data_IF_671067699567
#
_entry.id   IF_671067699567
#
_cell.length_a   1.000
_cell.length_b   1.000
_cell.length_c   1.000
_cell.angle_alpha   90.00
_cell.angle_beta   90.00
_cell.angle_gamma   90.00
#
_symmetry.space_group_name_H-M   'P 1'
#
loop_
_entity.id
_entity.type
_entity.pdbx_description
1 polymer ?
#
# COMPACT_ATOMS: atom_id res chain seq x y z
N UNK A 1 3.05 -12.99 -8.36
CA UNK A 1 1.64 -12.43 -8.23
C UNK A 1 0.82 -12.49 -7.31
N UNK A 2 -0.36 -13.84 -7.46
CA UNK A 2 -0.83 -14.38 -7.01
C UNK A 2 -0.18 -14.56 -5.54
N UNK A 3 0.26 -14.81 -5.03
CA UNK A 3 1.39 -14.97 -3.65
C UNK A 3 1.17 -13.79 -2.83
N UNK A 4 1.71 -12.39 -3.75
CA UNK A 4 1.61 -11.25 -3.17
C UNK A 4 0.35 -10.60 -2.57
N UNK A 5 -0.28 -10.74 -4.03
CA UNK A 5 -1.59 -10.63 -3.86
C UNK A 5 -2.34 -10.99 -2.73
N UNK A 6 -2.68 -12.33 -2.33
CA UNK A 6 -3.07 -12.98 -1.63
C UNK A 6 -2.53 -12.45 0.18
N UNK A 7 -1.39 -12.43 0.17
CA UNK A 7 -1.10 -11.76 1.29
C UNK A 7 -0.84 -10.74 1.59
N UNK A 8 -1.31 -9.57 0.62
CA UNK A 8 -1.47 -8.31 0.45
C UNK A 8 -3.06 -7.95 1.40
N UNK A 9 -4.31 -8.85 0.52
CA UNK A 9 -5.27 -8.83 1.05
C UNK A 9 -5.49 -9.86 2.89
N UNK A 10 -4.57 -10.61 3.12
CA UNK A 10 -4.49 -11.15 4.60
C UNK A 10 -4.66 -9.67 5.21
N UNK A 11 -3.22 -9.02 5.01
CA UNK A 11 -2.95 -8.28 6.26
C UNK A 11 -4.02 -7.02 6.08
N UNK A 12 -4.45 -6.73 4.83
CA UNK A 12 -5.65 -5.99 4.63
C UNK A 12 -6.30 -5.75 6.10
N UNK A 13 -6.83 -7.27 5.95
CA UNK A 13 -8.26 -7.58 6.67
C UNK A 13 -7.68 -8.27 8.38
N UNK A 14 -6.25 -8.40 8.31
CA UNK A 14 -6.11 -8.28 9.85
C UNK A 14 -5.97 -7.05 10.44
N UNK A 15 -5.10 -6.10 9.73
CA UNK A 15 -5.09 -3.97 10.05
C UNK A 15 -6.59 -3.71 10.13
N UNK A 16 -7.75 -4.45 9.87
CA UNK A 16 -8.92 -3.94 9.99
C UNK A 16 -9.95 -4.63 10.41
N UNK A 17 -9.08 -5.77 11.42
CA UNK A 17 -10.13 -6.78 12.14
C UNK A 17 -10.92 -6.24 13.17
N UNK A 18 -10.72 -5.00 13.65
CA UNK A 18 -11.59 -4.19 14.83
C UNK A 18 -12.73 -4.21 13.86
N UNK A 19 -13.02 -4.10 12.69
CA UNK A 19 -14.63 -3.85 12.00
C UNK A 19 -14.89 -4.58 12.07
N UNK A 20 -16.40 -4.70 12.08
CA UNK A 20 -17.49 -5.71 11.75
C UNK A 20 -17.51 -6.39 10.19
N UNK A 21 -17.18 -5.57 9.43
CA UNK A 21 -17.59 -5.47 8.08
C UNK A 21 -15.80 -5.63 7.22
N UNK A 22 -15.67 -6.66 6.88
CA UNK A 22 -14.46 -6.76 5.55
C UNK A 22 -14.15 -5.70 5.00
N UNK A 23 -12.58 -5.33 4.60
CA UNK A 23 -12.15 -4.38 3.76
C UNK A 23 -11.88 -4.60 2.45
N UNK A 24 -12.00 -5.99 2.47
CA UNK A 24 -11.04 -6.29 0.76
C UNK A 24 -11.80 -7.73 0.92
N UNK A 25 -11.65 -8.58 -0.22
CA UNK A 25 -12.41 -9.91 -0.05
C UNK A 25 -11.13 -10.51 0.53
N UNK A 26 -11.59 -11.89 1.17
CA UNK A 26 -10.86 -12.83 1.90
C UNK A 26 -10.25 -13.49 0.62
N UNK A 27 -9.07 -13.69 0.85
CA UNK A 27 -8.50 -14.74 -0.07
C UNK A 27 -8.34 -16.27 0.38
N UNK A 28 -9.11 -17.22 -0.44
CA UNK A 28 -9.55 -18.59 0.59
C UNK A 28 -8.10 -19.09 -0.25
N UNK A 29 -7.57 -19.78 -1.67
CA UNK A 29 -6.55 -20.19 -2.29
C UNK A 29 -5.73 -19.64 -2.88
N UNK A 30 -4.15 -19.66 -3.24
CA UNK A 30 -3.98 -19.74 -4.55
C UNK A 30 -2.99 -20.55 -4.61
N UNK A 31 -2.07 -20.35 -6.22
CA UNK A 31 -1.13 -21.60 -6.38
C UNK A 31 -0.93 -21.39 -7.81
N UNK A 32 -0.05 -22.42 -8.26
CA UNK A 32 0.24 -22.24 -10.02
C UNK A 32 -0.29 -23.37 -10.73
N UNK A 33 -0.85 -23.34 -11.16
CA UNK A 33 -1.33 -24.20 -12.60
C UNK A 33 -0.63 -25.14 -13.02
N UNK A 34 0.48 -24.32 -13.87
CA UNK A 34 1.44 -24.59 -14.04
C UNK A 34 2.70 -23.67 -14.35
N UNK A 35 3.94 -23.84 -14.82
CA UNK A 35 5.51 -22.82 -14.74
C UNK A 35 5.07 -21.33 -15.16
N UNK A 36 4.19 -21.31 -16.38
CA UNK A 36 4.15 -19.75 -16.70
C UNK A 36 2.64 -19.29 -16.35
N UNK A 37 1.53 -20.00 -15.59
CA UNK A 37 0.02 -19.83 -15.09
C UNK A 37 0.02 -19.70 -13.60
N UNK A 38 -0.68 -18.66 -13.29
CA UNK A 38 -1.30 -19.48 -11.66
C UNK A 38 -2.60 -18.99 -11.34
N UNK A 39 -2.80 -18.75 -10.10
CA UNK A 39 -4.49 -18.30 -9.46
C UNK A 39 -4.66 -18.29 -8.57
N UNK A 40 -5.51 -17.44 -7.92
CA UNK A 40 -6.24 -16.50 -6.62
C UNK A 40 -7.44 -16.65 -6.49
N UNK A 41 -7.82 -17.19 -5.85
CA UNK A 41 -9.26 -17.79 -5.17
C UNK A 41 -9.60 -16.52 -3.88
N UNK A 42 -10.99 -15.93 -4.06
CA UNK A 42 -11.24 -15.25 -2.81
C UNK A 42 -12.52 -15.23 -2.87
N UNK A 43 -12.66 -14.82 -1.69
CA UNK A 43 -14.23 -14.42 -1.41
C UNK A 43 -15.17 -13.54 -2.81
N UNK A 44 -16.80 -14.02 -2.94
CA UNK A 44 -17.19 -13.10 -4.31
C UNK A 44 -18.22 -11.59 -3.33
N UNK A 45 -18.00 -10.63 -4.00
CA UNK A 45 -18.73 -9.65 -3.11
C UNK A 45 -19.31 -8.63 -4.59
N UNK A 46 -20.40 -8.98 -3.88
CA UNK A 46 -21.60 -8.05 -5.38
C UNK A 46 -21.43 -6.67 -5.17
N UNK A 47 -20.80 -6.27 -6.30
CA UNK A 47 -20.53 -4.63 -6.49
C UNK A 47 -21.93 -3.67 -6.69
N UNK A 48 -21.91 -2.31 -6.04
CA UNK A 48 -22.68 -1.42 -6.48
C UNK A 48 -22.12 -0.15 -6.81
N UNK A 49 -23.25 0.47 -6.94
CA UNK A 49 -22.78 2.12 -7.59
C UNK A 49 -22.46 3.12 -6.29
N UNK A 50 -20.90 3.47 -6.28
CA UNK A 50 -20.53 4.48 -5.46
C UNK A 50 -21.84 5.87 -4.84
N UNK A 51 -21.53 6.48 -3.88
CA UNK A 51 -21.93 7.67 -3.52
C UNK A 51 -20.69 8.36 -2.62
N UNK A 52 -20.72 9.98 -2.62
CA UNK A 52 -20.29 10.89 -1.78
C UNK A 52 -20.08 10.11 -0.43
N UNK A 53 -21.04 9.50 -0.03
CA UNK A 53 -20.98 9.29 1.89
C UNK A 53 -19.96 7.75 1.35
N UNK A 54 -20.01 6.54 0.29
CA UNK A 54 -19.39 5.63 0.52
C UNK A 54 -17.44 6.34 0.44
N UNK A 55 -17.54 7.04 -0.55
CA UNK A 55 -16.14 7.98 -0.81
C UNK A 55 -15.55 8.32 0.94
N UNK A 56 -16.78 8.96 1.84
CA UNK A 56 -16.16 9.49 2.94
C UNK A 56 -16.14 8.49 3.79
N UNK A 57 -16.97 6.84 3.72
CA UNK A 57 -16.41 6.01 4.62
C UNK A 57 -14.99 5.03 4.38
N UNK A 58 -14.78 5.57 2.92
CA UNK A 58 -13.63 4.63 2.15
C UNK A 58 -12.55 5.52 3.03
N UNK A 59 -12.41 6.97 2.89
CA UNK A 59 -11.24 7.49 3.53
C UNK A 59 -11.13 7.16 5.10
N UNK A 60 -12.33 7.18 5.74
CA UNK A 60 -12.14 6.79 7.29
C UNK A 60 -11.38 5.54 7.28
N UNK A 61 -12.15 4.29 7.05
CA UNK A 61 -11.71 2.75 6.70
C UNK A 61 -10.16 3.11 5.98
N UNK A 62 -9.62 3.88 5.15
CA UNK A 62 -8.08 4.03 4.87
C UNK A 62 -7.47 4.42 6.06
N UNK A 63 -7.88 5.87 6.69
CA UNK A 63 -7.23 6.23 7.81
C UNK A 63 -6.97 4.90 8.99
N UNK A 64 -8.01 4.14 9.39
CA UNK A 64 -7.94 3.05 10.25
C UNK A 64 -6.83 2.19 10.32
N UNK A 65 -6.75 1.86 8.51
CA UNK A 65 -6.16 0.59 8.07
C UNK A 65 -4.37 1.25 8.28
N UNK A 66 -4.51 2.71 7.59
CA UNK A 66 -3.21 3.65 8.33
C UNK A 66 -2.22 3.53 9.24
N UNK A 67 -3.58 4.01 10.54
CA UNK A 67 -3.29 3.71 11.88
C UNK A 67 -2.97 2.48 12.77
N UNK A 68 -3.17 1.08 12.05
CA UNK A 68 -3.49 0.19 12.49
C UNK A 68 -1.37 -0.60 12.73
N UNK A 69 -1.24 -1.00 14.06
CA UNK A 69 0.17 -1.40 14.42
C UNK A 69 0.33 -2.47 13.27
N UNK A 70 1.99 -2.83 12.45
CA UNK A 70 2.31 -3.53 11.91
C UNK A 70 1.51 -4.86 12.06
N UNK A 71 0.69 -5.88 11.02
CA UNK A 71 0.18 -6.68 11.50
C UNK A 71 1.32 -8.00 11.74
N UNK A 72 1.50 -9.06 12.55
CA UNK A 72 2.15 -9.92 11.97
C UNK A 72 1.37 -11.50 12.60
N UNK A 73 1.07 -11.84 10.40
CA UNK A 73 0.35 -13.33 10.77
C UNK A 73 1.06 -14.47 10.55
N UNK A 74 2.39 -14.85 10.72
CA UNK A 74 3.35 -15.41 11.09
C UNK A 74 4.16 -15.49 11.94
N UNK A 75 5.44 -16.13 12.48
CA UNK A 75 6.82 -16.09 12.87
C UNK A 75 7.51 -14.84 12.43
N UNK A 76 7.48 -14.54 11.09
CA UNK A 76 8.30 -13.71 10.04
C UNK A 76 7.32 -12.63 10.17
N UNK A 77 6.84 -11.74 10.84
CA UNK A 77 6.18 -10.72 10.96
C UNK A 77 6.72 -9.42 10.79
N UNK A 78 6.44 -8.40 10.00
CA UNK A 78 7.13 -7.07 10.13
C UNK A 78 8.24 -6.76 11.01
N UNK A 79 9.56 -6.37 10.54
CA UNK A 79 10.66 -6.24 11.44
C UNK A 79 10.10 -4.91 12.33
N UNK A 80 10.25 -4.57 13.75
CA UNK A 80 9.49 -3.35 13.65
C UNK A 80 10.31 -2.05 13.48
N UNK A 81 9.33 -1.06 13.12
CA UNK A 81 10.12 0.07 12.39
C UNK A 81 10.75 0.46 10.68
N UNK A 82 10.45 -1.33 10.21
CA UNK A 82 10.87 -1.05 8.73
C UNK A 82 9.79 -1.12 8.10
N UNK A 83 10.58 -0.86 6.57
CA UNK A 83 9.74 -0.37 5.39
C UNK A 83 10.17 -1.93 4.29
N UNK A 84 9.01 -2.11 3.92
CA UNK A 84 8.51 -3.67 2.90
C UNK A 84 7.69 -4.64 3.54
N UNK A 85 7.84 -5.76 2.73
CA UNK A 85 6.49 -6.49 2.83
C UNK A 85 7.27 -7.99 2.92
N UNK A 86 6.12 -8.91 3.30
CA UNK A 86 6.92 -10.36 3.79
C UNK A 86 6.97 -10.96 2.60
N UNK A 87 6.60 -10.59 1.29
CA UNK A 87 6.70 -10.70 0.12
C UNK A 87 6.89 -9.66 -1.37
N UNK A 88 7.59 -10.15 -2.03
CA UNK A 88 7.11 -9.67 -3.38
C UNK A 88 5.93 -9.12 -3.86
N UNK A 89 5.15 -8.24 -3.87
CA UNK A 89 4.22 -7.94 -4.91
C UNK A 89 4.38 -7.31 -6.30
N UNK A 90 3.14 -7.65 -7.11
CA UNK A 90 3.10 -6.91 -8.22
C UNK A 90 1.86 -5.64 -8.23
N UNK A 91 2.71 -5.02 -9.22
CA UNK A 91 1.90 -3.52 -9.29
C UNK A 91 1.44 -3.53 -10.89
N UNK A 92 0.41 -3.99 -11.22
CA UNK A 92 0.27 -4.38 -12.79
C UNK A 92 1.14 -5.44 -12.85
N UNK A 93 2.03 -5.46 -13.84
CA UNK A 93 3.35 -6.09 -14.70
C UNK A 93 4.29 -6.43 -13.88
N UNK A 94 3.96 -5.14 -12.95
CA UNK A 94 5.77 -4.38 -12.23
C UNK A 94 6.02 -5.35 -11.04
N UNK A 95 7.27 -6.18 -10.87
CA UNK A 95 7.53 -6.74 -10.21
C UNK A 95 7.85 -5.26 -8.96
N UNK A 96 7.92 -5.81 -7.70
CA UNK A 96 7.82 -4.72 -6.56
C UNK A 96 8.59 -5.39 -5.56
N UNK A 97 10.03 -4.77 -5.29
CA UNK A 97 10.93 -5.44 -4.49
C UNK A 97 10.56 -4.92 -2.93
N UNK A 98 10.17 -5.33 -2.30
CA UNK A 98 9.70 -5.55 -0.92
C UNK A 98 10.52 -6.18 0.74
N UNK A 99 11.85 -6.42 -0.13
CA UNK A 99 12.84 -6.62 0.93
C UNK A 99 12.89 -5.06 1.83
N UNK A 100 13.04 -5.65 2.88
CA UNK A 100 12.81 -5.08 4.10
C UNK A 100 14.25 -3.88 4.22
N UNK A 101 14.18 -2.97 4.78
CA UNK A 101 14.55 -1.67 4.73
C UNK A 101 14.45 -0.89 6.21
N UNK A 102 15.74 -0.47 6.56
CA UNK A 102 15.65 0.50 7.90
C UNK A 102 15.45 2.04 7.77
N UNK A 103 16.17 1.97 6.60
CA UNK A 103 15.95 3.96 6.28
C UNK A 103 14.72 3.69 5.05
N UNK A 104 13.46 5.25 5.05
CA UNK A 104 12.26 5.31 4.45
C UNK A 104 12.91 5.95 3.10
N UNK A 105 13.83 6.58 3.13
CA UNK A 105 14.68 7.07 2.10
C UNK A 105 15.47 6.37 0.89
N UNK A 106 15.83 5.66 1.67
CA UNK A 106 16.74 4.53 1.37
C UNK A 106 15.69 3.08 0.12
N UNK A 107 14.74 2.95 1.41
CA UNK A 107 13.81 1.93 0.55
C UNK A 107 12.94 2.17 -0.61
N UNK A 108 12.72 4.15 -0.11
CA UNK A 108 11.82 4.39 -2.19
C UNK A 108 13.17 4.91 -3.17
N UNK A 109 14.07 5.19 -2.46
CA UNK A 109 15.38 5.66 -3.37
C UNK A 109 15.74 4.18 -4.40
N UNK A 110 15.80 3.28 -3.91
CA UNK A 110 16.50 1.55 -3.95
C UNK A 110 15.44 1.24 -4.65
N UNK A 111 14.70 0.86 -4.05
CA UNK A 111 13.14 0.04 -4.36
C UNK A 111 12.10 0.26 -5.26
N UNK A 112 11.95 1.42 -5.29
CA UNK A 112 11.00 2.10 -5.78
C UNK A 112 11.60 2.88 -7.27
N UNK A 113 12.00 4.36 -6.55
CA UNK A 113 12.84 5.04 -8.28
C UNK A 113 13.34 4.21 -8.90
N UNK A 114 14.66 3.86 -8.60
CA UNK A 114 15.38 3.16 -9.48
C UNK A 114 15.46 2.02 -10.42
N UNK A 115 14.51 1.30 -9.64
CA UNK A 115 13.94 0.22 -9.81
C UNK A 115 13.61 0.62 -11.69
N UNK A 116 12.37 1.89 -11.11
CA UNK A 116 11.23 2.25 -12.33
C UNK A 116 12.16 2.90 -12.89
N UNK A 117 13.60 3.99 -12.99
CA UNK A 117 13.88 4.33 -13.80
C UNK A 117 14.82 3.30 -14.79
N UNK A 118 15.17 2.52 -14.33
CA UNK A 118 16.43 1.59 -14.90
C UNK A 118 14.91 0.33 -15.75
N UNK A 119 14.13 0.21 -15.09
CA UNK A 119 13.11 -0.22 -16.50
C UNK A 119 12.69 0.53 -17.68
N UNK A 120 12.71 1.86 -17.25
CA UNK A 120 12.21 2.26 -18.24
C UNK A 120 13.06 2.72 -19.13
N UNK A 121 14.80 3.17 -18.35
CA UNK A 121 15.64 3.09 -19.49
C UNK A 121 16.15 1.47 -20.10
N UNK A 122 15.54 0.21 -19.70
CA UNK A 122 15.58 -0.60 -20.23
C UNK A 122 14.41 -0.77 -21.53
N UNK A 123 13.34 -0.21 -21.90
CA UNK A 123 12.50 0.27 -22.97
C UNK A 123 13.07 0.98 -23.86
N UNK A 124 13.23 1.78 -23.50
CA UNK A 124 14.14 3.32 -23.46
C UNK A 124 15.78 3.42 -23.59
N UNK A 125 16.13 2.84 -23.72
CA UNK A 125 17.65 3.26 -23.69
C UNK A 125 18.49 4.23 -24.27
N UNK A 126 17.66 5.02 -25.16
CA UNK A 126 18.09 6.45 -25.78
C UNK A 126 17.28 7.48 -24.84
N UNK A 127 16.77 7.51 -24.33
CA UNK A 127 16.41 8.53 -23.40
C UNK A 127 16.77 9.15 -22.25
N UNK A 128 17.84 9.87 -22.96
CA UNK A 128 19.00 11.05 -21.73
C UNK A 128 18.20 11.94 -20.82
N UNK A 129 17.19 12.44 -21.61
CA UNK A 129 16.40 13.35 -20.61
C UNK A 129 16.00 12.66 -19.16
N UNK A 130 14.97 11.63 -19.42
CA UNK A 130 14.36 10.83 -18.59
C UNK A 130 16.37 10.22 -17.78
N UNK A 131 17.34 9.76 -18.29
CA UNK A 131 17.96 9.48 -17.23
C UNK A 131 18.25 10.18 -16.88
N UNK A 132 18.79 11.85 -16.97
CA UNK A 132 19.78 12.73 -16.33
C UNK A 132 18.43 13.35 -15.48
N UNK A 133 17.40 13.78 -15.66
CA UNK A 133 16.11 14.00 -15.00
C UNK A 133 15.57 12.84 -13.98
N UNK A 134 15.50 11.82 -14.16
CA UNK A 134 15.83 10.74 -12.93
C UNK A 134 16.59 10.79 -12.66
N UNK A 135 17.93 10.83 -12.45
CA UNK A 135 19.16 10.63 -11.35
C UNK A 135 18.88 11.96 -10.28
N UNK A 136 18.45 12.91 -11.23
CA UNK A 136 18.12 14.26 -10.35
C UNK A 136 17.33 13.81 -8.77
N UNK A 137 16.21 13.26 -9.42
CA UNK A 137 15.15 13.07 -8.57
C UNK A 137 15.81 12.03 -7.32
N UNK A 138 16.60 11.41 -7.51
CA UNK A 138 16.87 10.01 -6.85
C UNK A 138 18.11 10.60 -6.00
N UNK A 139 18.80 11.05 -6.31
CA UNK A 139 19.76 12.17 -5.56
C UNK A 139 19.14 13.12 -4.78
N UNK A 140 18.24 13.78 -5.46
CA UNK A 140 17.38 15.07 -4.68
C UNK A 140 16.50 14.18 -3.18
N UNK A 141 16.61 12.69 -3.75
CA UNK A 141 15.23 12.65 -2.47
C UNK A 141 15.16 12.73 -1.06
N UNK A 142 16.14 12.25 -0.99
CA UNK A 142 16.69 12.75 0.55
C UNK A 142 15.92 14.45 1.56
N UNK A 143 16.46 14.91 0.58
CA UNK A 143 16.55 16.23 0.79
C UNK A 143 15.07 16.46 1.23
N UNK A 144 13.85 16.20 0.56
CA UNK A 144 12.08 16.30 0.62
C UNK A 144 12.18 15.62 1.98
N UNK A 145 12.52 15.01 2.48
CA UNK A 145 12.41 14.58 3.83
C UNK A 145 13.33 14.69 4.93
N UNK A 146 13.89 15.70 4.86
CA UNK A 146 14.86 16.30 6.07
C UNK A 146 13.90 17.14 6.98
N UNK A 147 14.03 16.38 8.30
CA UNK A 147 12.94 16.41 9.61
C UNK A 147 11.44 15.91 9.85
N UNK A 148 11.60 14.82 8.58
CA UNK A 148 10.49 14.29 8.41
C UNK A 148 10.40 12.76 9.24
N UNK A 149 9.73 12.61 10.53
CA UNK A 149 9.73 11.59 10.91
C UNK A 149 8.98 10.50 10.32
N UNK A 150 9.22 9.15 10.05
CA UNK A 150 8.45 8.30 8.84
C UNK A 150 8.18 7.22 10.15
N UNK A 151 7.24 6.47 10.12
CA UNK A 151 6.57 5.57 10.80
C UNK A 151 5.71 4.57 9.45
N UNK A 152 6.02 3.29 9.45
CA UNK A 152 5.64 2.50 8.32
C UNK A 152 3.98 2.50 8.90
N UNK A 153 3.42 2.27 7.70
CA UNK A 153 1.70 2.22 7.74
C UNK A 153 1.69 1.34 6.72
N UNK A 154 0.50 0.31 6.70
CA UNK A 154 -0.02 -0.96 5.71
C UNK A 154 -0.13 0.02 4.90
N UNK A 155 0.18 0.18 3.23
CA UNK A 155 -0.70 0.78 1.90
C UNK A 155 -1.20 -0.34 1.22
N UNK A 156 -2.23 -0.01 0.86
CA UNK A 156 -2.72 -0.52 -0.71
C UNK A 156 -1.97 -0.95 -1.69
N UNK A 157 -1.00 0.18 -2.28
CA UNK A 157 -0.19 0.05 -3.35
C UNK A 157 -0.68 0.55 -4.70
N UNK A 158 -2.15 0.30 -4.56
CA UNK A 158 -2.63 0.24 -5.67
C UNK A 158 -3.77 1.29 -6.00
N UNK A 159 -4.13 2.35 -5.13
CA UNK A 159 -6.15 2.29 -4.62
C UNK A 159 -6.04 3.77 -5.58
N UNK A 160 -6.44 3.07 -6.72
CA UNK A 160 -7.47 3.96 -8.09
C UNK A 160 -9.27 3.96 -8.01
N UNK A 161 -9.90 4.52 -8.58
CA UNK A 161 -11.15 4.35 -9.06
C UNK A 161 -11.63 3.33 -9.44
N UNK A 162 -10.16 1.99 -9.84
CA UNK A 162 -10.85 0.83 -10.34
C UNK A 162 -10.39 -0.02 -9.45
N UNK A 163 -9.71 0.10 -8.00
CA UNK A 163 -9.21 -1.11 -7.37
C UNK A 163 -9.73 -0.72 -5.92
N UNK A 164 -11.53 0.11 -5.88
CA UNK A 164 -12.40 0.28 -5.01
C UNK A 164 -13.90 0.20 -5.28
N UNK A 165 -14.76 -0.66 -4.55
CA UNK A 165 -16.47 -0.54 -4.60
C UNK A 165 -17.25 -0.60 -3.97
N UNK A 166 -18.29 -0.63 -3.75
CA UNK A 166 -19.45 -0.68 -2.60
C UNK A 166 -19.77 -2.32 -2.38
N UNK A 167 -19.69 -2.44 -1.35
CA UNK A 167 -20.51 -4.31 -0.96
C UNK A 167 -21.82 -3.67 -0.95
N UNK A 168 -22.56 -4.41 -2.18
CA UNK A 168 -24.02 -3.95 -2.23
C UNK A 168 -24.84 -4.74 -0.54
N UNK A 169 -23.92 -5.68 -0.42
CA UNK A 169 -24.74 -6.46 0.39
C UNK A 169 -24.85 -5.96 2.11
N UNK A 170 -23.36 -5.23 2.18
CA UNK A 170 -22.84 -4.27 3.20
C UNK A 170 -23.42 -2.82 3.51
N UNK A 171 -24.06 -2.53 2.22
CA UNK A 171 -23.11 -0.77 1.92
C UNK A 171 -22.38 -0.29 2.42
N UNK A 172 -20.68 -1.34 2.56
CA UNK A 172 -19.25 -0.81 3.00
C UNK A 172 -18.73 -0.38 1.60
N UNK A 173 -17.74 0.44 1.57
CA UNK A 173 -16.70 0.35 0.82
C UNK A 173 -15.67 -0.46 1.01
N UNK A 174 -15.25 -1.29 0.07
CA UNK A 174 -14.09 -2.25 -0.10
C UNK A 174 -13.37 -2.14 -1.25
N UNK A 175 -11.83 -2.75 -0.59
CA UNK A 175 -10.33 -1.99 -1.42
C UNK A 175 -10.19 -3.62 -2.01
N UNK A 176 -9.82 -3.83 -3.18
CA UNK A 176 -9.28 -4.74 -4.19
C UNK A 176 -8.13 -4.60 -5.06
N UNK A 177 -7.80 -6.03 -5.45
CA UNK A 177 -6.75 -5.85 -6.35
C UNK A 177 -4.93 -5.01 -5.67
N UNK A 178 -4.59 -5.41 -4.25
CA UNK A 178 -3.91 -4.46 -4.11
C UNK A 178 -2.04 -4.96 -4.03
N UNK A 179 -1.35 -3.92 -4.22
CA UNK A 179 -0.07 -4.63 -4.32
C UNK A 179 1.03 -3.88 -2.88
N UNK A 180 0.29 -4.56 -1.91
CA UNK A 180 0.77 -3.95 -0.53
C UNK A 180 2.49 -3.82 0.14
N UNK A 181 2.39 -3.16 1.11
CA UNK A 181 4.01 -2.92 1.77
C UNK A 181 3.72 -1.95 2.73
N UNK A 182 5.13 -2.13 3.66
CA UNK A 182 4.86 -0.98 4.96
C UNK A 182 5.44 0.08 3.90
N UNK A 183 5.33 1.93 4.50
CA UNK A 183 6.00 2.77 3.66
C UNK A 183 4.85 3.54 4.37
N UNK A 184 5.46 5.08 4.61
CA UNK A 184 4.51 6.23 5.48
C UNK A 184 3.33 6.39 4.23
N UNK A 185 2.65 6.78 4.93
CA UNK A 185 1.42 7.29 4.24
C UNK A 185 1.45 8.31 3.63
N UNK A 186 1.77 9.48 4.29
CA UNK A 186 1.97 10.40 3.60
C UNK A 186 2.01 10.66 1.97
N UNK A 187 2.84 9.67 1.33
CA UNK A 187 3.21 9.73 0.16
C UNK A 187 1.96 9.33 -0.58
N UNK A 188 0.52 9.08 -0.14
CA UNK A 188 -0.04 8.99 -0.62
C UNK A 188 -1.74 9.08 -0.79
N UNK A 189 -1.59 10.21 -0.20
CA UNK A 189 -2.79 11.37 -0.02
C UNK A 189 -2.16 12.38 -1.02
N UNK A 190 -3.23 12.47 -2.16
CA UNK A 190 -3.07 13.51 -3.17
C UNK A 190 -3.09 14.62 -2.14
N UNK A 191 -2.22 15.92 -2.46
CA UNK A 191 -1.72 17.36 -2.32
C UNK A 191 -2.62 18.05 -1.33
N UNK A 192 -3.26 17.67 -0.15
CA UNK A 192 -4.09 18.74 0.01
C UNK A 192 -3.83 19.22 0.85
N UNK A 193 -3.32 20.14 1.19
CA UNK A 193 -3.21 21.62 1.85
C UNK A 193 -2.47 20.80 3.37
N UNK A 194 -0.75 21.32 3.99
CA UNK A 194 -0.27 22.08 4.78
C UNK A 194 -0.27 21.13 5.60
N UNK A 195 1.41 21.00 6.32
CA UNK A 195 1.87 20.60 7.57
C UNK A 195 0.77 20.80 8.89
N UNK A 196 0.15 20.07 9.65
CA UNK A 196 -0.18 19.70 10.61
C UNK A 196 0.24 18.30 11.09
N UNK A 197 1.22 17.97 11.63
CA UNK A 197 1.56 16.76 12.53
C UNK A 197 -0.04 16.42 13.56
N UNK A 198 -0.88 15.33 13.18
CA UNK A 198 -1.51 14.76 14.37
C UNK A 198 -1.11 14.13 15.55
N UNK A 199 -0.35 14.93 15.99
CA UNK A 199 -0.28 14.61 17.18
C UNK A 199 -1.82 14.85 18.04
N UNK A 200 -2.47 13.53 18.31
CA UNK A 200 -3.58 12.87 19.16
C UNK A 200 -3.02 13.10 20.13
N UNK A 201 -3.04 14.17 21.03
CA UNK A 201 -3.22 14.48 22.59
C UNK A 201 -4.35 14.12 23.07
N UNK A 202 -4.84 12.98 23.64
CA UNK A 202 -6.16 12.94 24.54
C UNK A 202 -5.69 14.57 25.69
N UNK A 203 -6.65 14.87 25.54
CA UNK A 203 -6.93 15.65 26.95
C UNK A 203 -8.31 15.18 27.40
N UNK A 204 -8.59 14.11 28.14
CA UNK A 204 -9.55 14.21 29.21
C UNK A 204 -10.19 15.72 29.72
N UNK A 205 -11.16 16.00 29.91
CA UNK A 205 -11.59 17.16 30.77
C UNK A 205 -12.58 16.75 31.37
N UNK A 206 -12.16 15.90 33.30
CA UNK A 206 -13.11 16.04 33.90
C UNK A 206 -13.47 18.14 34.14
N UNK A 207 -14.44 18.01 34.31
CA UNK A 207 -15.12 18.96 35.52
C UNK A 207 -16.41 19.22 34.67
#
# INVERSE_FOLDING_TARGET
MFRGESASLQHILAATASESKPFAPKPLLNGSLDHKSGFLVTSFIPLTSASRKHQSRLGARLAQMHAAPPVTLDEFGPPAGRFGFPVNTMLGSTLQDNEWEDDYVTFWRERRLKLMLANVLKEHPHDTEIEELGQVLVDGLSSLFTGVEVQPALLHGDLWSGNWGVDSSADEPVIFDPACYYVCPSVWLPPTHSKRTLVYRDTMKQN
#
